data_IF_331289661695
#
_entry.id   IF_331289661695
#
_cell.length_a   1.000
_cell.length_b   1.000
_cell.length_c   1.000
_cell.angle_alpha   90.00
_cell.angle_beta   90.00
_cell.angle_gamma   90.00
#
_symmetry.space_group_name_H-M   'P 1'
#
loop_
_entity.id
_entity.type
_entity.pdbx_description
1 polymer ?
#
# COMPACT_ATOMS: atom_id res chain seq x y z
N UNK A 1 7.48 -12.57 -5.34
CA UNK A 1 6.95 -11.11 -4.91
C UNK A 1 6.19 -10.76 -4.18
N UNK A 2 6.69 -9.74 -3.17
CA UNK A 2 6.31 -9.57 -1.94
C UNK A 2 5.76 -7.81 -1.71
N UNK A 3 4.87 -7.52 -0.80
CA UNK A 3 4.39 -6.33 -0.51
C UNK A 3 5.16 -5.92 0.83
N UNK A 4 5.12 -4.59 1.43
CA UNK A 4 5.53 -3.92 2.32
C UNK A 4 4.64 -2.70 2.37
N UNK A 5 4.67 -2.01 3.73
CA UNK A 5 4.20 -1.29 3.97
C UNK A 5 4.64 0.05 3.96
N UNK A 6 4.92 1.01 3.12
CA UNK A 6 5.55 2.52 3.14
C UNK A 6 5.11 3.38 3.94
N UNK A 7 5.85 4.27 4.34
CA UNK A 7 5.21 5.59 5.15
C UNK A 7 5.88 6.93 3.88
N UNK A 8 4.82 7.37 3.01
CA UNK A 8 4.35 8.52 3.03
C UNK A 8 4.46 9.81 3.17
N UNK A 9 5.55 10.73 3.09
CA UNK A 9 5.71 11.70 3.95
C UNK A 9 4.78 13.17 2.51
N UNK A 10 3.78 13.14 3.21
CA UNK A 10 3.33 14.50 2.12
C UNK A 10 3.43 15.79 3.15
N UNK A 11 4.42 16.80 2.44
CA UNK A 11 4.89 18.15 2.80
C UNK A 11 3.46 18.96 2.96
N UNK A 12 1.68 18.90 3.18
CA UNK A 12 1.11 19.95 2.71
C UNK A 12 1.45 21.06 4.03
N UNK A 13 1.69 22.30 3.86
CA UNK A 13 1.96 23.37 4.66
C UNK A 13 1.28 23.30 5.88
N UNK A 14 0.27 22.90 5.93
CA UNK A 14 -0.66 23.20 7.50
C UNK A 14 -0.96 22.08 7.86
N UNK A 15 -0.49 21.07 7.50
CA UNK A 15 -1.07 19.56 8.25
C UNK A 15 0.44 18.24 8.28
N UNK A 16 0.64 17.96 9.02
CA UNK A 16 1.56 16.66 9.23
C UNK A 16 0.74 15.46 9.55
N UNK A 17 0.21 15.27 7.74
CA UNK A 17 -0.54 14.18 7.71
C UNK A 17 0.46 12.97 7.32
N UNK A 18 0.85 11.88 8.06
CA UNK A 18 1.03 10.83 8.09
C UNK A 18 0.15 9.86 6.79
N UNK A 19 0.52 9.55 5.68
CA UNK A 19 -0.14 8.93 5.16
C UNK A 19 0.74 7.12 4.81
N UNK A 20 -0.08 6.46 4.23
CA UNK A 20 0.93 5.05 4.61
C UNK A 20 0.34 4.18 2.96
N UNK A 21 1.26 3.96 2.71
CA UNK A 21 1.10 2.89 0.87
C UNK A 21 1.78 1.65 1.05
N UNK A 22 1.68 0.94 -0.17
CA UNK A 22 1.93 -0.28 -0.28
C UNK A 22 3.63 -0.30 -1.42
N UNK A 23 4.76 -0.76 -1.17
CA UNK A 23 5.21 -1.20 -2.08
C UNK A 23 5.34 -2.92 -2.57
N UNK A 24 5.22 -2.95 -3.90
CA UNK A 24 5.33 -4.12 -4.25
C UNK A 24 6.87 -4.54 -4.85
N UNK A 25 7.23 -5.65 -4.14
CA UNK A 25 8.91 -5.85 -4.79
C UNK A 25 8.51 -7.38 -5.60
N UNK A 26 9.34 -7.07 -7.05
CA UNK A 26 9.15 -8.42 -7.90
C UNK A 26 10.57 -8.97 -7.76
N UNK A 27 10.19 -10.30 -7.98
CA UNK A 27 11.10 -11.33 -8.27
C UNK A 27 12.23 -10.49 -8.99
N UNK A 28 12.15 -10.37 -10.04
CA UNK A 28 13.67 -9.77 -10.85
C UNK A 28 13.98 -8.50 -10.36
N UNK A 29 13.81 -8.31 -9.16
CA UNK A 29 14.34 -6.91 -7.89
C UNK A 29 14.04 -5.26 -8.39
N UNK A 30 12.42 -5.80 -9.34
CA UNK A 30 12.12 -4.37 -9.81
C UNK A 30 11.06 -3.89 -8.60
N UNK A 31 10.46 -2.48 -8.23
CA UNK A 31 9.85 -2.08 -7.28
C UNK A 31 8.66 -1.16 -7.97
N UNK A 32 7.56 -1.08 -7.18
CA UNK A 32 6.57 -0.18 -7.81
C UNK A 32 6.00 0.08 -6.04
N UNK A 33 5.40 1.34 -6.26
CA UNK A 33 4.22 1.90 -5.21
C UNK A 33 3.38 2.01 -5.60
N UNK A 34 2.53 2.10 -4.69
CA UNK A 34 1.25 2.80 -4.62
C UNK A 34 0.93 3.48 -3.48
N UNK A 35 1.01 5.07 -3.81
CA UNK A 35 1.58 5.69 -2.65
C UNK A 35 -0.03 6.05 -2.15
N UNK A 36 -0.42 6.72 -0.53
CA UNK A 36 -1.60 7.70 -0.21
C UNK A 36 -2.37 6.36 -0.26
N UNK A 37 -2.64 5.43 0.32
CA UNK A 37 -3.24 4.02 0.94
C UNK A 37 -4.24 4.51 1.98
N UNK A 38 -3.48 4.77 2.88
CA UNK A 38 -4.57 4.99 4.29
C UNK A 38 -3.55 6.24 5.16
N UNK A 39 -4.48 6.63 5.73
CA UNK A 39 -3.64 6.93 7.06
C UNK A 39 -3.44 6.51 8.39
N UNK A 40 -3.97 5.28 8.30
CA UNK A 40 -3.59 4.51 9.82
C UNK A 40 -3.23 2.95 9.00
N UNK A 41 -1.73 2.79 9.62
CA UNK A 41 -0.90 2.00 9.52
C UNK A 41 -1.10 0.75 9.59
N UNK A 42 -2.26 0.58 10.27
CA UNK A 42 -3.04 -0.93 10.72
C UNK A 42 -3.50 -1.47 9.53
N UNK A 43 -4.93 -0.26 9.08
CA UNK A 43 -5.43 -0.96 7.74
C UNK A 43 -3.97 -1.81 6.70
N UNK A 44 -3.09 -0.72 6.04
CA UNK A 44 -2.27 -1.19 5.62
C UNK A 44 -1.26 -2.44 5.54
N UNK A 45 -1.32 -2.64 7.14
CA UNK A 45 -0.46 -3.51 7.37
C UNK A 45 -1.24 -5.01 6.98
N UNK A 46 -2.98 -4.99 7.45
CA UNK A 46 -3.38 -6.22 7.68
C UNK A 46 -3.56 -6.20 5.99
N UNK A 47 -3.95 -5.69 5.17
CA UNK A 47 -4.01 -5.29 3.69
C UNK A 47 -2.70 -5.75 3.28
N UNK A 48 -1.17 -5.82 3.49
CA UNK A 48 -0.21 -6.49 2.53
C UNK A 48 -0.34 -7.56 3.23
N UNK A 49 -0.37 -7.89 4.74
CA UNK A 49 -0.18 -9.29 5.39
C UNK A 49 -0.77 -10.35 4.33
N UNK A 50 -2.05 -9.89 3.81
CA UNK A 50 -3.31 -10.61 2.88
C UNK A 50 -2.55 -10.90 1.75
N UNK A 51 -2.19 -10.04 1.26
CA UNK A 51 -1.41 -10.07 -0.46
C UNK A 51 -0.24 -10.80 0.03
N UNK A 52 0.61 -11.18 0.33
CA UNK A 52 1.86 -11.79 0.94
C UNK A 52 0.95 -13.02 1.14
N UNK A 53 0.08 -13.00 2.10
CA UNK A 53 -0.41 -14.69 2.13
C UNK A 53 -0.85 -15.50 1.36
N UNK A 54 -1.36 -14.66 0.66
CA UNK A 54 -2.47 -15.52 -0.19
C UNK A 54 -1.60 -15.68 -1.80
N UNK A 55 -0.15 -15.28 -1.70
CA UNK A 55 0.74 -15.06 -2.96
C UNK A 55 -0.26 -14.08 -4.29
N UNK A 56 -1.06 -13.45 -3.94
CA UNK A 56 -2.15 -12.15 -4.55
C UNK A 56 -0.76 -11.77 -5.90
N UNK A 57 -0.99 -11.61 -7.28
CA UNK A 57 -0.34 -10.69 -8.45
C UNK A 57 -0.40 -9.92 -8.39
N UNK A 58 0.63 -9.08 -9.11
CA UNK A 58 0.71 -7.20 -9.18
C UNK A 58 -0.82 -6.47 -9.95
N UNK A 59 -1.18 -7.06 -10.85
CA UNK A 59 -2.76 -6.99 -11.26
C UNK A 59 -3.60 -7.13 -10.65
N UNK A 60 -3.68 -8.30 -9.20
CA UNK A 60 -4.87 -8.00 -8.33
C UNK A 60 -4.52 -7.49 -7.55
N UNK A 61 -3.46 -7.30 -6.86
CA UNK A 61 -2.78 -6.28 -5.96
C UNK A 61 -3.40 -5.11 -6.22
N UNK A 62 -3.12 -4.49 -7.25
CA UNK A 62 -3.63 -3.41 -7.89
C UNK A 62 -5.17 -2.96 -7.60
N UNK A 63 -6.03 -3.94 -8.20
CA UNK A 63 -7.57 -3.71 -7.74
C UNK A 63 -7.84 -4.12 -6.41
N UNK A 64 -7.18 -4.49 -5.64
CA UNK A 64 -7.50 -5.07 -4.41
C UNK A 64 -7.18 -3.77 -3.20
N UNK A 65 -6.25 -3.23 -3.65
CA UNK A 65 -5.40 -1.85 -3.02
C UNK A 65 -6.66 -0.95 -3.20
N UNK A 66 -6.81 -0.72 -4.93
CA UNK A 66 -7.63 0.41 -4.54
C UNK A 66 -9.21 0.18 -4.69
N UNK A 67 -9.82 -1.11 -4.21
CA UNK A 67 -11.34 -1.36 -3.81
C UNK A 67 -10.80 -0.75 -2.33
N UNK A 68 -9.86 -1.13 -1.87
CA UNK A 68 -9.73 -0.69 -0.59
C UNK A 68 -9.80 1.02 -0.07
N UNK A 69 -9.05 1.43 -1.25
CA UNK A 69 -9.11 3.27 -0.97
C UNK A 69 -10.16 3.64 -1.03
N UNK A 70 -10.91 2.83 -2.17
CA UNK A 70 -12.31 3.36 -2.51
C UNK A 70 -13.61 3.21 -1.26
N UNK A 71 -13.41 2.39 -0.59
CA UNK A 71 -14.09 1.59 0.67
C UNK A 71 -14.53 2.33 1.58
N UNK A 72 -12.85 3.11 1.82
CA UNK A 72 -12.61 3.61 3.32
C UNK A 72 -11.99 5.44 3.48
N UNK A 73 -13.21 5.83 2.16
CA UNK A 73 -13.52 7.63 2.01
C UNK A 73 -14.33 7.72 3.17
#
# INVERSE_FOLDING_TARGET
MKYYTVKCNIESKDLNEEKYGVMMLYNDGGREYVLDVSEHIEDVQILVDRMNNYNIEPCQAKEIIEDFKFNNK
#
